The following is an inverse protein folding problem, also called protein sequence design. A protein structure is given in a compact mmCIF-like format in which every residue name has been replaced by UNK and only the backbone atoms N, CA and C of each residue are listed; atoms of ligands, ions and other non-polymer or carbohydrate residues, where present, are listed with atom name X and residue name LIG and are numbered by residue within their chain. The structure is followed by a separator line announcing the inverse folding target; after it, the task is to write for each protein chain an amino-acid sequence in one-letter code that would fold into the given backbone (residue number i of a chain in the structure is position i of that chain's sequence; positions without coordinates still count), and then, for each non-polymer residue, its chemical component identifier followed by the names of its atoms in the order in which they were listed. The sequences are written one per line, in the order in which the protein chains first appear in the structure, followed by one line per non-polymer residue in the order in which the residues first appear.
data_IF_588712671961
#
_entry.id   IF_588712671961
#
_cell.length_a   1.000
_cell.length_b   1.000
_cell.length_c   1.000
_cell.angle_alpha   90.00
_cell.angle_beta   90.00
_cell.angle_gamma   90.00
#
_symmetry.space_group_name_H-M   'P 1'
#
loop_
_entity.id
_entity.type
_entity.pdbx_description
1 polymer ?
#
# COMPACT_ATOMS: atom_id res chain seq x y z
N UNK A 1 13.51 -4.69 42.34
CA UNK A 1 13.57 -4.08 41.30
C UNK A 1 13.50 -2.55 42.31
N UNK A 2 14.40 -1.81 41.59
CA UNK A 2 14.77 -0.59 41.55
C UNK A 2 13.07 0.63 41.19
N UNK A 3 12.77 1.58 42.14
CA UNK A 3 12.22 2.26 41.16
C UNK A 3 12.65 3.68 40.30
N UNK A 4 12.10 4.10 39.75
CA UNK A 4 12.88 5.23 39.19
C UNK A 4 12.87 6.66 40.39
N UNK A 5 12.41 6.70 41.38
CA UNK A 5 12.04 7.27 42.29
C UNK A 5 13.71 7.22 43.01
N UNK A 6 14.06 5.66 43.29
CA UNK A 6 15.37 5.47 43.83
C UNK A 6 15.83 5.13 43.13
N UNK A 7 15.96 5.21 41.62
CA UNK A 7 17.31 5.64 40.74
C UNK A 7 17.69 6.76 40.64
N UNK A 8 16.67 8.07 41.07
CA UNK A 8 17.61 9.43 41.10
C UNK A 8 17.64 9.75 42.37
N UNK A 9 17.61 8.97 43.64
CA UNK A 9 17.80 9.06 45.06
C UNK A 9 16.66 10.18 45.58
N UNK A 10 15.60 10.03 45.04
CA UNK A 10 14.77 11.53 45.25
C UNK A 10 13.06 10.31 45.83
N UNK A 11 12.27 10.74 46.95
CA UNK A 11 11.43 10.48 46.98
C UNK A 11 10.10 10.71 46.54
N UNK A 12 9.24 9.64 46.40
CA UNK A 12 7.73 9.70 45.59
C UNK A 12 7.23 11.12 45.18
N UNK A 13 6.91 11.94 46.53
CA UNK A 13 6.54 13.17 46.82
C UNK A 13 7.48 14.26 45.84
N UNK A 14 8.63 13.97 45.89
CA UNK A 14 9.62 14.92 45.12
C UNK A 14 9.13 15.94 44.08
N UNK A 15 9.40 16.90 44.39
CA UNK A 15 8.57 18.18 43.58
C UNK A 15 9.00 17.97 41.43
N UNK A 16 8.74 18.56 40.89
CA UNK A 16 9.00 18.75 39.40
C UNK A 16 10.63 19.39 39.81
N UNK A 17 11.03 20.44 40.01
CA UNK A 17 12.48 20.99 40.33
C UNK A 17 13.26 20.42 40.92
N UNK A 18 12.91 19.26 42.06
CA UNK A 18 13.45 18.65 42.42
C UNK A 18 13.82 17.39 41.81
N UNK A 19 13.33 16.78 40.77
CA UNK A 19 13.60 16.04 39.55
C UNK A 19 14.52 16.76 38.58
N UNK A 20 14.01 17.69 37.89
CA UNK A 20 15.66 18.33 37.55
C UNK A 20 16.87 18.71 37.91
N UNK A 21 15.87 18.69 39.39
CA UNK A 21 17.84 19.48 39.62
C UNK A 21 19.00 18.18 40.15
N UNK A 22 17.65 17.10 40.33
CA UNK A 22 18.77 15.52 40.55
C UNK A 22 19.33 15.32 39.29
N UNK A 23 18.53 14.87 38.36
CA UNK A 23 18.82 14.28 37.13
C UNK A 23 20.23 15.24 36.70
N UNK A 24 19.89 16.61 36.65
CA UNK A 24 21.50 17.55 36.23
C UNK A 24 22.57 17.39 36.89
N UNK A 25 22.12 16.69 38.50
CA UNK A 25 23.82 16.47 39.25
C UNK A 25 24.59 14.96 38.56
N UNK A 26 23.32 14.18 38.38
CA UNK A 26 23.66 12.47 38.21
C UNK A 26 23.97 12.81 36.35
N UNK A 27 23.12 13.22 35.95
CA UNK A 27 24.29 12.98 34.49
C UNK A 27 25.38 14.29 34.65
N UNK A 28 25.87 14.67 35.23
CA UNK A 28 27.39 15.43 35.00
C UNK A 28 28.67 14.21 35.76
N UNK A 29 27.75 13.04 37.01
CA UNK A 29 28.44 12.16 37.50
C UNK A 29 29.26 11.44 36.76
N UNK A 30 27.95 10.83 36.19
CA UNK A 30 27.95 9.38 35.10
C UNK A 30 27.79 9.73 33.84
N UNK A 31 28.02 10.97 32.79
CA UNK A 31 28.37 10.59 31.91
C UNK A 31 29.62 10.25 31.18
N UNK A 32 28.84 9.13 30.20
CA UNK A 32 30.47 8.89 29.67
C UNK A 32 31.72 9.13 29.06
N UNK A 33 31.61 10.70 28.98
CA UNK A 33 32.65 11.88 28.74
C UNK A 33 33.75 11.71 30.21
N UNK A 34 32.83 11.79 31.12
CA UNK A 34 33.44 12.29 32.80
C UNK A 34 33.67 10.92 33.27
N UNK A 35 33.26 10.01 33.15
CA UNK A 35 33.22 8.56 33.71
C UNK A 35 33.20 6.88 32.83
N UNK A 36 34.25 7.01 31.78
CA UNK A 36 33.99 5.69 31.12
C UNK A 36 33.88 4.67 31.83
N UNK A 37 33.48 3.93 33.02
CA UNK A 37 33.85 2.68 33.48
C UNK A 37 32.39 2.27 32.70
N UNK A 38 32.17 1.18 32.76
CA UNK A 38 30.99 -0.09 32.12
C UNK A 38 29.67 0.33 33.34
N UNK A 39 30.05 0.54 34.89
CA UNK A 39 29.07 0.97 35.93
C UNK A 39 28.32 1.89 35.60
N UNK A 40 29.41 3.22 35.07
CA UNK A 40 28.79 4.46 34.85
C UNK A 40 27.42 4.67 33.77
N UNK A 41 28.29 3.64 32.31
CA UNK A 41 27.51 3.59 31.48
C UNK A 41 25.68 3.27 31.33
N UNK A 42 25.84 1.58 31.91
CA UNK A 42 24.49 1.37 33.17
C UNK A 42 24.08 2.43 33.81
N UNK A 43 24.38 3.07 35.02
CA UNK A 43 23.91 4.07 35.55
C UNK A 43 23.27 5.21 35.10
N UNK A 44 24.09 5.46 33.96
CA UNK A 44 23.34 6.53 32.92
C UNK A 44 22.26 6.49 32.35
N UNK A 45 21.76 5.10 31.80
CA UNK A 45 20.79 4.65 30.95
C UNK A 45 20.08 4.67 31.93
N UNK A 46 20.10 4.44 32.96
CA UNK A 46 18.98 4.09 34.36
C UNK A 46 18.53 6.03 34.53
N UNK A 47 19.17 6.58 35.15
CA UNK A 47 18.81 7.74 34.84
C UNK A 47 18.14 8.38 33.90
N UNK A 48 18.42 8.30 32.73
CA UNK A 48 17.64 9.02 31.82
C UNK A 48 16.42 8.31 31.65
N UNK A 49 16.28 6.75 31.51
CA UNK A 49 15.04 6.29 31.73
C UNK A 49 14.24 6.47 32.71
N UNK A 50 14.67 6.81 34.01
CA UNK A 50 13.77 7.58 35.51
C UNK A 50 13.41 9.16 34.81
N UNK A 51 14.53 9.61 34.51
CA UNK A 51 13.82 11.29 33.79
C UNK A 51 13.56 11.12 33.14
N UNK A 52 12.99 10.22 32.30
CA UNK A 52 12.12 10.17 30.81
C UNK A 52 10.44 10.22 31.23
N UNK A 53 10.72 9.15 32.61
CA UNK A 53 9.32 8.98 33.20
C UNK A 53 8.85 10.01 34.31
N UNK A 54 9.59 10.62 34.73
CA UNK A 54 9.07 11.62 36.25
C UNK A 54 9.24 13.04 35.66
N UNK A 55 10.32 13.06 35.12
CA UNK A 55 10.15 14.76 34.02
C UNK A 55 8.63 15.36 33.39
N UNK A 56 7.74 14.47 32.97
CA UNK A 56 6.86 15.22 32.17
C UNK A 56 5.38 14.44 33.42
N UNK A 57 4.46 15.82 33.92
CA UNK A 57 3.69 15.37 34.85
C UNK A 57 2.65 14.09 34.43
N UNK A 58 2.06 13.86 33.34
CA UNK A 58 1.35 12.91 33.18
C UNK A 58 1.64 11.62 33.11
N UNK A 59 3.14 11.28 32.57
CA UNK A 59 3.61 9.86 33.11
C UNK A 59 3.71 10.06 33.93
N UNK A 60 4.66 10.51 35.16
CA UNK A 60 4.80 10.80 36.38
C UNK A 60 3.24 10.41 37.14
N UNK A 61 2.09 11.00 36.69
CA UNK A 61 0.75 10.42 37.04
C UNK A 61 0.46 8.91 36.80
N UNK A 62 0.86 8.41 36.14
CA UNK A 62 0.60 6.66 35.53
C UNK A 62 1.60 5.75 35.98
N UNK A 63 2.45 6.66 36.15
CA UNK A 63 3.78 6.00 36.56
C UNK A 63 3.35 5.70 38.29
N UNK A 64 2.68 6.51 39.21
CA UNK A 64 2.31 6.43 40.04
C UNK A 64 1.17 5.67 40.74
N UNK A 65 0.40 5.56 39.82
CA UNK A 65 -0.85 5.01 39.60
C UNK A 65 -0.51 3.28 40.17
N UNK A 66 0.52 3.17 38.71
CA UNK A 66 0.73 2.37 38.61
C UNK A 66 2.16 1.09 39.80
N UNK A 67 2.58 1.94 39.73
CA UNK A 67 2.97 2.31 41.26
C UNK A 67 2.70 2.02 43.02
N UNK A 68 1.74 2.23 42.83
CA UNK A 68 0.75 2.34 44.28
C UNK A 68 -0.28 0.92 44.03
N UNK A 69 -0.78 0.42 42.53
CA UNK A 69 -1.39 -0.96 42.16
C UNK A 69 -0.58 -1.99 42.64
N UNK A 70 0.87 -1.61 42.42
CA UNK A 70 2.02 -2.70 42.07
C UNK A 70 2.46 -3.30 43.94
N UNK A 71 2.64 -1.82 45.18
CA UNK A 71 2.68 -1.40 46.31
C UNK A 71 1.67 -2.40 47.00
N UNK A 72 0.64 -2.64 46.34
CA UNK A 72 -0.42 -3.11 47.19
C UNK A 72 -1.04 -2.39 48.47
N UNK A 73 -1.31 -1.36 47.84
CA UNK A 73 -2.04 -0.24 48.80
C UNK A 73 -3.69 -0.52 48.38
N UNK A 74 -4.73 -0.73 48.92
CA UNK A 74 -5.83 -1.04 48.58
C UNK A 74 -6.11 0.67 48.43
N UNK A 75 -7.05 1.01 47.17
CA UNK A 75 -7.34 2.60 47.23
C UNK A 75 -8.30 2.88 48.51
N UNK A 76 -7.59 3.86 49.35
CA UNK A 76 -8.27 3.85 50.08
C UNK A 76 -9.12 5.07 50.44
N UNK A 77 -10.38 4.48 49.91
CA UNK A 77 -11.74 4.94 50.37
C UNK A 77 -11.64 5.15 52.02
N UNK A 78 -11.08 6.20 52.47
CA UNK A 78 -11.82 7.39 53.57
C UNK A 78 -11.37 8.90 53.31
N UNK A 79 -12.27 9.55 53.03
CA UNK A 79 -13.05 10.43 53.67
C UNK A 79 -12.45 11.49 54.96
N UNK A 80 -13.19 12.88 54.26
CA UNK A 80 -13.33 13.90 55.01
C UNK A 80 -11.97 14.32 55.96
N UNK A 81 -11.79 15.70 55.81
CA UNK A 81 -11.65 16.20 56.81
C UNK A 81 -12.00 17.97 56.30
N UNK A 82 -12.10 19.20 56.92
CA UNK A 82 -13.50 19.59 57.75
C UNK A 82 -14.20 20.82 57.11
N UNK A 83 -15.50 20.33 57.24
CA UNK A 83 -15.81 22.19 56.92
C UNK A 83 -15.47 23.06 57.60
N UNK A 84 -14.53 23.70 57.24
CA UNK A 84 -14.61 25.42 57.33
C UNK A 84 -15.52 26.27 57.07
N UNK A 85 -16.18 26.80 58.25
CA UNK A 85 -16.94 27.79 57.79
C UNK A 85 -16.73 28.99 56.79
N UNK A 86 -17.80 29.52 56.64
CA UNK A 86 -17.50 30.64 55.41
C UNK A 86 -17.07 32.14 55.54
N UNK A 87 -15.69 32.53 54.70
CA UNK A 87 -15.11 33.89 54.44
C UNK A 87 -15.71 34.24 53.10
N UNK A 88 -16.64 34.95 52.87
CA UNK A 88 -16.78 36.22 51.98
C UNK A 88 -15.86 35.68 50.48
N UNK A 89 -16.84 35.67 49.51
CA UNK A 89 -16.49 36.42 48.19
C UNK A 89 -15.26 35.63 47.47
N UNK A 90 -15.54 35.04 46.25
CA UNK A 90 -15.36 35.27 44.58
C UNK A 90 -15.99 34.39 43.82
N UNK A 91 -16.69 35.41 43.02
CA UNK A 91 -17.86 34.51 42.38
C UNK A 91 -17.71 32.84 41.90
N UNK A 92 -18.75 32.25 41.36
CA UNK A 92 -17.80 31.07 40.87
C UNK A 92 -17.96 31.35 39.35
N UNK A 93 -16.53 30.52 38.55
CA UNK A 93 -16.12 30.69 37.67
C UNK A 93 -17.76 30.76 36.43
N UNK A 94 -17.73 31.16 35.26
CA UNK A 94 -19.23 30.78 34.43
C UNK A 94 -18.83 29.00 33.69
N UNK A 95 -20.26 28.67 34.27
CA UNK A 95 -20.43 27.16 33.92
C UNK A 95 -20.18 27.91 31.91
N UNK A 96 -18.84 27.06 31.48
CA UNK A 96 -18.79 26.61 30.34
C UNK A 96 -19.52 26.26 29.70
N UNK A 97 -20.28 26.88 28.48
CA UNK A 97 -21.42 26.05 27.94
C UNK A 97 -20.46 25.03 26.70
N UNK A 98 -20.50 23.72 27.27
CA UNK A 98 -20.06 22.64 26.07
C UNK A 98 -21.07 22.80 25.09
N UNK A 99 -20.56 23.28 23.56
CA UNK A 99 -21.73 23.35 22.68
C UNK A 99 -22.41 21.79 22.73
N UNK A 100 -23.81 21.74 22.39
CA UNK A 100 -24.71 20.52 22.44
C UNK A 100 -24.24 19.41 21.57
N UNK A 101 -23.57 19.60 20.38
CA UNK A 101 -22.98 18.47 19.69
C UNK A 101 -21.51 17.93 20.51
N UNK A 102 -20.82 18.76 21.37
CA UNK A 102 -19.86 17.86 22.22
C UNK A 102 -20.49 16.68 23.26
N UNK A 103 -21.50 17.72 23.67
CA UNK A 103 -22.36 16.61 24.75
C UNK A 103 -22.44 15.24 24.14
N UNK A 104 -23.32 15.52 22.96
CA UNK A 104 -24.03 14.41 22.29
C UNK A 104 -22.78 13.56 22.08
N UNK A 105 -21.80 14.09 21.64
CA UNK A 105 -20.72 12.94 21.02
C UNK A 105 -20.03 12.31 22.04
N UNK A 106 -20.16 13.08 23.61
CA UNK A 106 -19.80 12.28 24.56
C UNK A 106 -20.62 11.06 25.26
N UNK A 107 -21.70 11.26 24.91
CA UNK A 107 -23.27 10.44 25.00
C UNK A 107 -22.69 9.23 23.87
N UNK A 108 -22.39 9.20 22.96
CA UNK A 108 -22.59 8.28 21.44
C UNK A 108 -21.05 7.54 22.03
N UNK A 109 -20.05 8.15 22.63
CA UNK A 109 -18.84 7.41 22.45
C UNK A 109 -19.24 6.64 23.97
N UNK A 110 -19.91 7.12 25.24
CA UNK A 110 -20.20 6.66 26.20
C UNK A 110 -21.31 5.19 26.15
N UNK A 111 -21.46 5.21 25.02
CA UNK A 111 -22.51 4.25 24.94
C UNK A 111 -21.79 3.48 23.88
N UNK A 112 -21.07 3.41 23.18
CA UNK A 112 -20.34 2.45 22.19
C UNK A 112 -19.44 1.76 23.40
N UNK A 113 -18.40 2.30 24.14
CA UNK A 113 -17.47 1.83 25.42
C UNK A 113 -18.72 0.91 26.43
N UNK A 114 -19.70 1.47 26.91
CA UNK A 114 -20.60 0.82 27.94
C UNK A 114 -20.82 -0.50 26.86
N UNK A 115 -21.11 -0.75 25.48
CA UNK A 115 -21.67 -2.07 25.39
C UNK A 115 -20.30 -2.74 24.59
N UNK A 116 -18.85 -2.50 24.30
CA UNK A 116 -18.26 -2.81 24.40
C UNK A 116 -17.59 -3.77 25.78
N UNK A 117 -18.14 -3.36 27.11
CA UNK A 117 -17.70 -3.93 28.06
C UNK A 117 -18.45 -4.95 28.11
N UNK A 118 -19.99 -4.38 28.11
CA UNK A 118 -20.91 -5.20 28.28
C UNK A 118 -20.87 -6.60 26.81
N UNK A 119 -19.66 -6.85 26.07
CA UNK A 119 -19.18 -7.76 25.38
C UNK A 119 -20.46 -7.40 24.19
N UNK A 120 -21.20 -6.77 23.38
CA UNK A 120 -22.26 -6.45 22.91
C UNK A 120 -21.64 -5.67 21.56
N UNK A 121 -20.43 -6.32 20.89
CA UNK A 121 -19.53 -5.92 20.23
C UNK A 121 -20.54 -5.19 18.64
N UNK A 122 -21.69 -5.57 18.34
CA UNK A 122 -22.35 -5.02 16.97
C UNK A 122 -22.76 -3.43 17.15
N UNK A 123 -23.74 -3.64 18.54
CA UNK A 123 -24.06 -2.04 19.29
C UNK A 123 -23.04 -1.20 19.69
N UNK A 124 -21.45 -2.18 20.11
CA UNK A 124 -20.31 -1.60 20.64
C UNK A 124 -20.26 -0.55 18.86
N UNK A 125 -19.61 -1.70 17.82
CA UNK A 125 -19.44 -0.87 16.38
C UNK A 125 -20.69 0.41 15.79
N UNK A 126 -21.63 0.02 16.37
CA UNK A 126 -23.12 1.16 15.67
C UNK A 126 -22.53 2.14 16.26
N UNK A 127 -22.57 2.25 17.38
CA UNK A 127 -22.41 3.27 18.35
C UNK A 127 -21.29 4.22 17.64
N UNK A 128 -19.87 3.50 17.99
CA UNK A 128 -18.43 3.93 17.23
C UNK A 128 -18.78 4.75 16.19
N UNK A 129 -19.45 3.93 14.66
CA UNK A 129 -19.51 4.54 13.59
C UNK A 129 -20.49 5.61 13.35
N UNK A 130 -21.32 6.01 14.66
CA UNK A 130 -21.79 6.89 14.28
C UNK A 130 -21.07 8.00 14.66
N UNK A 131 -20.45 7.93 15.82
CA UNK A 131 -19.33 8.86 16.63
C UNK A 131 -18.58 9.33 15.90
N UNK A 132 -18.03 8.59 14.69
CA UNK A 132 -17.01 8.77 13.30
C UNK A 132 -17.83 9.88 12.34
N UNK A 133 -18.95 9.39 12.25
CA UNK A 133 -19.96 10.53 11.35
C UNK A 133 -20.24 11.45 12.18
N UNK A 134 -20.54 11.91 13.31
CA UNK A 134 -20.54 12.90 14.13
C UNK A 134 -19.51 13.89 14.50
N UNK A 135 -18.32 13.26 13.91
CA UNK A 135 -17.22 14.23 14.45
C UNK A 135 -15.75 12.82 13.92
N UNK A 136 -15.62 13.18 12.80
CA UNK A 136 -14.83 12.72 11.76
C UNK A 136 -12.95 12.75 12.55
N UNK A 137 -13.02 13.55 12.82
CA UNK A 137 -11.76 14.05 13.63
C UNK A 137 -10.92 13.81 14.98
N UNK A 138 -12.02 12.53 15.67
CA UNK A 138 -12.37 12.61 16.76
C UNK A 138 -11.66 11.02 16.70
N UNK A 139 -10.52 11.02 17.73
CA UNK A 139 -9.30 9.22 17.19
C UNK A 139 -10.68 8.67 18.46
N UNK A 140 -11.63 8.87 19.08
CA UNK A 140 -11.67 8.13 20.00
C UNK A 140 -12.54 6.89 19.72
N UNK A 141 -13.71 7.53 18.37
CA UNK A 141 -14.34 6.44 17.62
C UNK A 141 -13.99 5.47 16.77
N UNK A 142 -12.49 5.68 16.15
CA UNK A 142 -11.91 4.93 15.45
C UNK A 142 -10.95 3.83 16.53
N UNK A 143 -10.37 4.37 17.49
CA UNK A 143 -10.06 3.37 18.72
C UNK A 143 -10.82 2.35 19.46
N UNK A 144 -12.12 2.32 19.38
CA UNK A 144 -13.18 1.73 19.58
C UNK A 144 -13.64 1.16 18.44
N UNK A 145 -13.66 1.24 17.33
CA UNK A 145 -13.66 0.42 15.95
C UNK A 145 -12.75 -0.62 16.26
N UNK A 146 -11.51 -0.34 16.49
CA UNK A 146 -10.07 -1.20 16.31
C UNK A 146 -10.33 -1.88 17.31
N UNK A 147 -10.72 -1.54 18.66
CA UNK A 147 -11.24 -2.24 19.95
C UNK A 147 -12.31 -3.49 19.37
N UNK A 148 -13.20 -3.05 19.08
CA UNK A 148 -14.38 -4.18 18.36
C UNK A 148 -13.56 -4.82 17.74
N UNK A 149 -12.74 -4.69 16.55
CA UNK A 149 -12.10 -5.76 15.76
C UNK A 149 -11.07 -6.36 15.88
N UNK A 150 -10.59 -6.40 17.30
CA UNK A 150 -10.00 -6.82 17.75
C UNK A 150 -10.09 -8.23 18.27
N UNK A 151 -11.35 -7.63 19.22
CA UNK A 151 -12.05 -8.75 19.82
C UNK A 151 -12.69 -10.04 19.29
N UNK A 152 -12.97 -9.12 18.04
CA UNK A 152 -13.88 -10.21 16.92
C UNK A 152 -12.50 -11.35 16.15
N UNK A 153 -11.24 -11.04 16.24
CA UNK A 153 -10.27 -11.75 15.80
C UNK A 153 -10.02 -10.94 14.21
N UNK A 154 -10.29 -9.80 13.98
CA UNK A 154 -10.25 -9.36 12.54
C UNK A 154 -9.01 -8.06 12.74
N UNK A 155 -7.67 -8.78 12.57
CA UNK A 155 -6.48 -8.17 13.65
C UNK A 155 -6.41 -7.03 12.15
N UNK A 156 -6.40 -7.33 10.81
CA UNK A 156 -5.76 -6.52 9.73
C UNK A 156 -7.24 -5.23 9.92
N UNK A 157 -8.74 -5.20 10.02
CA UNK A 157 -9.28 -4.32 10.17
C UNK A 157 -8.84 -3.68 11.55
N UNK A 158 -8.88 -4.13 12.42
CA UNK A 158 -8.34 -3.21 13.56
C UNK A 158 -7.03 -2.43 13.54
N UNK A 159 -5.58 -2.81 12.62
CA UNK A 159 -4.71 -2.60 12.29
C UNK A 159 -5.39 -1.42 11.74
N UNK A 160 -5.93 -1.26 10.54
CA UNK A 160 -6.46 0.13 10.29
C UNK A 160 -7.23 0.97 10.74
N UNK A 161 -8.27 0.61 11.40
CA UNK A 161 -8.92 1.79 12.88
C UNK A 161 -7.79 2.26 13.63
N UNK A 162 -6.75 1.01 14.16
CA UNK A 162 -5.90 2.02 14.73
C UNK A 162 -4.50 3.41 14.49
N UNK A 163 -4.39 2.50 12.86
CA UNK A 163 -3.52 3.87 12.77
C UNK A 163 -4.14 5.03 12.15
N UNK A 164 -5.25 5.30 11.91
CA UNK A 164 -6.56 6.36 11.95
C UNK A 164 -6.27 6.81 12.89
N UNK A 165 -6.71 6.02 14.19
CA UNK A 165 -6.94 6.60 15.14
C UNK A 165 -5.25 7.96 15.78
N UNK A 166 -4.20 6.78 15.34
CA UNK A 166 -2.75 7.15 15.79
C UNK A 166 -2.43 8.82 14.96
N UNK A 167 -3.03 8.58 13.67
CA UNK A 167 -2.84 9.51 12.69
C UNK A 167 -3.63 10.75 13.55
N UNK A 168 -4.97 10.64 14.23
CA UNK A 168 -5.54 11.62 14.39
C UNK A 168 -5.15 12.33 16.32
N UNK A 169 -4.72 11.66 16.52
CA UNK A 169 -3.60 12.12 17.87
C UNK A 169 -2.46 11.43 18.21
N UNK A 170 -1.46 11.86 17.21
CA UNK A 170 0.25 11.04 17.34
C UNK A 170 0.45 11.25 19.05
N UNK A 171 0.29 12.06 19.36
CA UNK A 171 1.18 12.39 20.78
C UNK A 171 0.55 11.10 21.80
N UNK A 172 -0.67 10.20 21.76
CA UNK A 172 -1.48 9.16 22.16
C UNK A 172 -0.51 8.06 22.66
N UNK A 173 0.55 7.95 23.92
CA UNK A 173 0.95 6.62 23.82
C UNK A 173 0.23 5.18 23.92
N UNK A 174 -1.23 5.41 24.28
CA UNK A 174 -2.45 4.13 24.58
C UNK A 174 -2.51 4.09 23.18
N UNK A 175 -2.72 4.59 22.20
CA UNK A 175 -2.91 4.61 21.06
C UNK A 175 -1.74 3.72 19.84
N UNK A 176 -0.73 4.00 20.38
CA UNK A 176 0.51 3.80 19.51
C UNK A 176 0.70 2.34 20.36
N UNK A 177 0.76 2.04 21.57
CA UNK A 177 0.91 0.67 22.22
C UNK A 177 -0.31 -0.54 21.32
N UNK A 178 -1.23 0.20 21.62
CA UNK A 178 -1.90 -0.38 20.69
C UNK A 178 -1.65 -0.56 19.09
N UNK A 179 -1.24 0.09 18.32
CA UNK A 179 -0.73 -0.24 17.29
C UNK A 179 0.40 -1.30 17.37
N UNK A 180 1.13 -0.92 17.53
CA UNK A 180 2.27 -1.81 17.64
C UNK A 180 1.95 -3.00 17.68
N UNK A 181 1.07 -3.11 18.81
CA UNK A 181 0.32 -4.53 19.68
C UNK A 181 -0.67 -5.18 18.77
N UNK A 182 -0.58 -4.69 17.39
CA UNK A 182 -1.35 -5.29 16.52
C UNK A 182 -0.27 -5.47 15.30
N UNK A 183 0.64 -4.66 14.63
CA UNK A 183 1.76 -4.52 14.14
C UNK A 183 2.22 -5.67 14.50
N UNK A 184 2.62 -6.14 15.72
CA UNK A 184 3.52 -7.24 16.57
C UNK A 184 2.56 -8.89 16.70
N UNK A 185 1.08 -8.52 16.46
CA UNK A 185 0.14 -10.04 16.52
C UNK A 185 -0.16 -10.52 14.60
N UNK A 186 0.08 -8.89 14.00
CA UNK A 186 -0.60 -9.30 12.43
C UNK A 186 0.89 -9.90 11.70
N UNK A 187 2.20 -9.46 12.22
CA UNK A 187 3.33 -10.47 12.08
C UNK A 187 3.56 -11.35 12.06
N UNK A 188 3.53 -11.91 13.71
CA UNK A 188 3.51 -13.26 14.32
C UNK A 188 2.53 -14.15 14.19
N UNK A 189 1.61 -14.08 13.40
CA UNK A 189 0.51 -15.01 13.26
C UNK A 189 0.82 -15.19 11.88
N UNK A 190 0.80 -16.77 10.99
CA UNK A 190 0.83 -17.10 9.87
C UNK A 190 -0.79 -16.89 9.46
N UNK A 191 -1.07 -16.66 8.65
CA UNK A 191 -2.18 -15.86 7.98
C UNK A 191 -3.57 -17.34 8.59
N UNK A 192 -4.33 -16.86 9.75
CA UNK A 192 -5.16 -17.68 9.73
C UNK A 192 -6.16 -18.45 8.50
N UNK A 193 -6.64 -19.36 8.07
CA UNK A 193 -7.15 -19.96 6.98
C UNK A 193 -8.36 -19.05 7.20
N UNK A 194 -8.43 -17.95 5.86
CA UNK A 194 -9.58 -17.49 5.40
C UNK A 194 -10.84 -18.49 5.28
N UNK A 195 -11.90 -17.74 5.66
CA UNK A 195 -13.39 -18.70 5.56
C UNK A 195 -13.05 -19.07 3.72
N UNK A 196 -13.53 -20.22 3.73
CA UNK A 196 -13.51 -21.08 2.42
C UNK A 196 -14.04 -20.33 1.37
N UNK A 197 -13.89 -18.99 0.78
CA UNK A 197 -13.33 -18.88 -0.27
C UNK A 197 -12.30 -19.71 -1.02
N UNK A 198 -12.59 -19.90 -1.98
CA UNK A 198 -12.21 -21.06 -2.91
C UNK A 198 -10.70 -20.19 -2.67
N UNK A 199 -9.39 -21.15 -2.79
CA UNK A 199 -8.23 -20.80 -2.31
C UNK A 199 -8.03 -19.61 -3.71
N UNK A 200 -7.57 -18.18 -3.53
CA UNK A 200 -7.55 -17.43 -4.15
C UNK A 200 -5.74 -17.91 -4.58
N UNK A 201 -5.61 -18.68 -5.84
CA UNK A 201 -4.29 -19.06 -6.15
C UNK A 201 -3.60 -17.64 -5.89
N UNK A 202 -2.63 -17.98 -4.98
CA UNK A 202 -1.27 -17.15 -4.68
C UNK A 202 -0.18 -17.31 -5.55
N UNK A 203 -0.75 -17.61 -6.72
CA UNK A 203 0.22 -17.36 -7.90
C UNK A 203 1.50 -16.44 -7.40
N UNK A 204 2.84 -17.14 -7.90
CA UNK A 204 4.00 -16.07 -7.71
C UNK A 204 3.72 -15.12 -8.68
N UNK A 205 5.15 -13.95 -8.24
CA UNK A 205 4.54 -13.02 -9.32
C UNK A 205 4.79 -13.25 -10.76
N UNK A 206 5.58 -14.42 -11.07
CA UNK A 206 5.90 -14.67 -12.50
C UNK A 206 4.81 -16.25 -12.86
N UNK A 207 3.73 -16.63 -12.18
CA UNK A 207 2.61 -17.34 -12.42
C UNK A 207 1.52 -16.68 -12.35
N UNK A 208 1.77 -15.47 -12.01
CA UNK A 208 0.49 -14.07 -12.59
C UNK A 208 1.04 -13.63 -14.03
N UNK A 209 2.34 -13.76 -14.73
CA UNK A 209 2.49 -13.30 -15.68
C UNK A 209 2.13 -14.19 -16.82
N UNK A 210 2.55 -15.84 -16.35
CA UNK A 210 2.51 -16.65 -17.53
C UNK A 210 1.11 -16.82 -17.02
N UNK A 211 -0.09 -16.58 -16.00
CA UNK A 211 -1.49 -16.47 -16.44
C UNK A 211 -2.40 -15.98 -17.50
N UNK A 212 -1.58 -14.80 -17.48
CA UNK A 212 -1.59 -13.33 -18.17
C UNK A 212 -1.57 -13.45 -19.50
N UNK A 213 -0.32 -14.40 -20.00
CA UNK A 213 0.11 -14.73 -21.32
C UNK A 213 -0.59 -16.17 -21.56
N UNK A 214 -1.14 -16.83 -21.18
CA UNK A 214 -2.21 -17.94 -21.29
C UNK A 214 -3.26 -17.33 -21.56
N UNK A 215 -4.14 -16.51 -21.07
CA UNK A 215 -5.16 -15.96 -21.26
C UNK A 215 -5.35 -15.18 -22.44
N UNK A 216 -4.28 -14.36 -22.28
CA UNK A 216 -3.93 -13.75 -23.63
C UNK A 216 -3.74 -14.04 -24.75
N UNK A 217 -2.82 -15.39 -25.04
CA UNK A 217 -2.97 -15.71 -26.42
C UNK A 217 -4.12 -16.37 -26.55
N UNK A 218 -4.98 -17.25 -25.30
CA UNK A 218 -5.93 -17.67 -25.53
C UNK A 218 -7.18 -16.91 -26.41
N UNK A 219 -6.85 -15.78 -25.77
CA UNK A 219 -7.64 -14.62 -26.48
C UNK A 219 -7.23 -14.58 -27.83
N UNK A 220 -6.33 -14.26 -28.38
CA UNK A 220 -5.89 -14.46 -29.43
C UNK A 220 -6.31 -15.61 -30.62
N UNK A 221 -6.21 -16.62 -29.89
CA UNK A 221 -6.67 -18.14 -30.49
C UNK A 221 -8.21 -17.88 -30.93
N UNK A 222 -8.81 -17.89 -29.42
CA UNK A 222 -10.53 -17.62 -29.91
C UNK A 222 -10.67 -16.52 -30.83
N UNK A 223 -10.20 -15.06 -30.99
CA UNK A 223 -10.27 -14.47 -32.47
C UNK A 223 -10.15 -14.98 -33.61
N UNK A 224 -9.08 -15.57 -33.88
CA UNK A 224 -8.98 -16.41 -35.18
C UNK A 224 -10.10 -17.81 -34.99
N UNK A 225 -10.48 -18.30 -34.78
CA UNK A 225 -11.29 -19.37 -34.43
C UNK A 225 -12.73 -18.63 -34.58
N UNK A 226 -12.91 -17.59 -33.82
CA UNK A 226 -14.45 -16.70 -34.27
C UNK A 226 -14.21 -15.94 -35.57
N UNK A 227 -13.28 -15.61 -36.02
CA UNK A 227 -12.90 -15.68 -37.25
C UNK A 227 -13.63 -16.08 -38.41
N UNK A 228 -12.82 -17.70 -37.69
CA UNK A 228 -13.51 -18.65 -39.12
C UNK A 228 -14.90 -19.03 -39.23
N UNK A 229 -15.41 -18.84 -38.07
CA UNK A 229 -16.97 -19.33 -37.71
C UNK A 229 -18.26 -18.42 -37.97
N UNK A 230 -17.64 -16.55 -38.00
CA UNK A 230 -18.48 -15.66 -38.27
C UNK A 230 -17.52 -15.38 -39.29
N UNK A 231 -18.03 -15.04 -40.77
CA UNK A 231 -17.39 -14.29 -41.57
C UNK A 231 -18.32 -13.35 -41.64
N UNK A 232 -17.71 -12.29 -42.10
CA UNK A 232 -18.34 -11.01 -42.12
C UNK A 232 -18.24 -10.78 -43.38
N UNK A 233 -18.99 -9.83 -44.20
CA UNK A 233 -19.47 -9.38 -45.56
C UNK A 233 -18.65 -9.08 -45.82
N UNK A 234 -17.28 -9.30 -47.61
CA UNK A 234 -16.31 -8.59 -47.57
C UNK A 234 -16.76 -7.10 -48.11
N UNK A 235 -16.20 -6.01 -48.17
CA UNK A 235 -17.08 -4.47 -47.96
C UNK A 235 -15.88 -3.68 -48.96
N UNK A 236 -14.36 -4.05 -48.82
CA UNK A 236 -13.21 -3.05 -49.20
C UNK A 236 -12.17 -4.17 -49.48
N UNK A 237 -11.71 -4.07 -50.70
CA UNK A 237 -10.80 -5.08 -50.99
C UNK A 237 -10.68 -6.53 -50.91
N UNK A 238 -11.94 -7.02 -50.54
CA UNK A 238 -11.66 -8.12 -50.08
C UNK A 238 -12.10 -8.33 -48.52
N UNK A 239 -11.84 -7.25 -47.72
CA UNK A 239 -12.08 -7.32 -46.81
C UNK A 239 -13.27 -7.16 -46.08
N UNK A 240 -13.62 -8.17 -44.76
CA UNK A 240 -14.59 -7.62 -43.82
C UNK A 240 -14.25 -6.89 -42.59
N UNK A 241 -15.27 -6.08 -42.29
CA UNK A 241 -15.18 -5.17 -41.21
C UNK A 241 -14.64 -6.31 -39.58
N UNK A 242 -15.01 -6.97 -39.97
CA UNK A 242 -14.73 -8.13 -38.90
C UNK A 242 -13.51 -8.74 -38.17
N UNK A 243 -13.10 -9.11 -39.76
CA UNK A 243 -11.74 -9.54 -40.29
C UNK A 243 -11.09 -8.19 -40.05
N UNK A 244 -11.07 -7.02 -39.89
CA UNK A 244 -10.31 -6.04 -40.04
C UNK A 244 -10.11 -5.80 -38.34
N UNK A 245 -11.25 -5.42 -37.54
CA UNK A 245 -11.39 -5.41 -35.82
C UNK A 245 -10.69 -6.85 -35.49
N UNK A 246 -10.73 -7.99 -35.96
CA UNK A 246 -9.85 -9.12 -35.20
C UNK A 246 -8.41 -9.17 -35.67
N UNK A 247 -8.06 -8.95 -36.39
CA UNK A 247 -6.52 -8.32 -37.14
C UNK A 247 -5.82 -7.50 -35.70
N UNK A 248 -6.63 -6.31 -35.98
CA UNK A 248 -6.26 -5.18 -34.76
C UNK A 248 -6.60 -5.49 -33.58
N UNK A 249 -7.51 -6.38 -33.00
CA UNK A 249 -7.40 -6.69 -31.70
C UNK A 249 -6.32 -7.41 -31.40
N UNK A 250 -5.83 -8.63 -32.09
CA UNK A 250 -5.13 -9.54 -32.25
C UNK A 250 -3.56 -9.17 -31.94
N UNK A 251 -3.14 -8.00 -32.94
CA UNK A 251 -2.04 -7.59 -32.71
C UNK A 251 -1.88 -6.49 -31.62
N UNK A 252 -2.57 -5.71 -31.25
CA UNK A 252 -3.15 -5.04 -30.17
C UNK A 252 -2.75 -6.06 -29.00
N UNK A 253 -3.47 -7.05 -28.53
CA UNK A 253 -3.23 -8.21 -27.54
C UNK A 253 -1.87 -8.39 -27.43
N UNK A 254 -1.70 -8.79 -28.32
CA UNK A 254 -0.15 -9.98 -28.52
C UNK A 254 1.14 -8.51 -27.92
N UNK A 255 0.79 -7.53 -28.50
CA UNK A 255 2.20 -6.36 -28.31
C UNK A 255 1.88 -5.89 -27.04
N UNK A 256 0.60 -5.88 -26.33
CA UNK A 256 0.20 -5.41 -24.67
C UNK A 256 1.05 -6.77 -23.84
N UNK A 257 0.89 -7.64 -24.37
CA UNK A 257 1.15 -8.94 -23.19
C UNK A 257 2.67 -9.15 -23.43
N UNK A 258 3.16 -8.93 -24.92
CA UNK A 258 4.72 -9.51 -24.90
C UNK A 258 5.66 -8.27 -24.04
N UNK A 259 4.89 -6.31 -24.00
CA UNK A 259 5.36 -5.78 -23.34
C UNK A 259 5.33 -6.30 -21.86
N UNK A 260 3.87 -6.04 -21.44
CA UNK A 260 3.35 -6.54 -20.24
C UNK A 260 4.44 -7.56 -19.71
N UNK A 261 4.72 -8.91 -20.43
CA UNK A 261 5.64 -9.86 -20.26
C UNK A 261 7.08 -9.46 -19.86
N UNK A 262 7.60 -8.34 -20.09
CA UNK A 262 8.90 -7.75 -20.37
C UNK A 262 9.68 -8.65 -21.36
N UNK A 263 9.11 -9.52 -22.46
CA UNK A 263 9.78 -9.98 -23.73
C UNK A 263 10.28 -8.97 -24.57
N UNK A 264 9.67 -7.54 -24.77
CA UNK A 264 10.51 -6.97 -25.59
C UNK A 264 10.78 -6.38 -24.77
N UNK A 265 11.64 -5.08 -25.06
CA UNK A 265 12.49 -3.93 -24.09
C UNK A 265 11.74 -2.57 -24.50
N UNK A 266 11.79 -1.89 -24.02
CA UNK A 266 11.38 -0.50 -24.02
C UNK A 266 11.40 0.36 -25.15
N UNK A 267 10.32 1.05 -26.16
CA UNK A 267 10.24 1.26 -27.25
C UNK A 267 11.34 2.18 -27.77
N UNK A 268 11.72 3.14 -26.53
CA UNK A 268 12.79 4.03 -26.81
C UNK A 268 14.13 3.23 -26.88
N UNK A 269 14.56 1.72 -26.39
CA UNK A 269 15.72 0.90 -26.30
C UNK A 269 15.57 0.07 -27.63
N UNK A 270 14.23 -0.30 -27.93
CA UNK A 270 14.19 -1.17 -29.09
C UNK A 270 14.85 -0.92 -30.31
N UNK A 271 14.17 0.69 -30.33
CA UNK A 271 14.61 1.51 -31.65
C UNK A 271 15.14 3.22 -31.22
N UNK A 272 16.43 2.83 -30.80
CA UNK A 272 17.08 3.94 -30.58
C UNK A 272 16.88 5.11 -31.34
N UNK A 273 15.76 6.28 -30.65
CA UNK A 273 15.02 7.66 -31.65
C UNK A 273 16.06 8.33 -31.06
N UNK A 274 17.86 8.73 -30.93
CA UNK A 274 18.60 9.51 -30.49
C UNK A 274 18.54 10.06 -31.79
N UNK A 275 18.13 11.66 -31.60
CA UNK A 275 18.82 12.81 -32.08
C UNK A 275 20.08 13.30 -31.63
N UNK A 276 20.98 12.32 -32.33
CA UNK A 276 22.68 12.36 -32.61
C UNK A 276 22.24 13.25 -34.05
N UNK A 277 22.72 14.41 -34.39
CA UNK A 277 22.87 15.29 -35.48
C UNK A 277 23.33 14.25 -36.84
N UNK A 278 22.01 14.57 -37.78
CA UNK A 278 22.11 14.43 -39.38
C UNK A 278 22.37 13.15 -39.92
N UNK A 279 22.19 11.60 -39.14
CA UNK A 279 21.46 10.32 -39.79
C UNK A 279 20.40 10.36 -39.51
N UNK A 280 19.60 9.65 -40.57
CA UNK A 280 18.38 9.16 -40.30
C UNK A 280 18.68 7.96 -39.77
N UNK A 281 18.57 7.52 -38.55
CA UNK A 281 18.67 5.85 -38.35
C UNK A 281 17.84 4.91 -39.45
N UNK A 282 18.58 4.19 -39.79
CA UNK A 282 17.89 3.22 -40.73
C UNK A 282 17.19 2.57 -40.31
N UNK A 283 17.05 2.13 -39.25
CA UNK A 283 15.64 1.53 -38.57
C UNK A 283 14.00 2.54 -38.37
N UNK A 284 14.92 4.11 -38.40
CA UNK A 284 13.26 5.22 -38.18
C UNK A 284 13.05 5.00 -39.85
N UNK A 285 13.67 5.07 -40.85
CA UNK A 285 13.04 4.47 -42.05
C UNK A 285 12.69 3.16 -42.46
N UNK A 286 13.18 2.15 -41.76
CA UNK A 286 12.31 1.26 -41.85
C UNK A 286 11.41 1.18 -40.97
N UNK A 287 11.45 1.33 -40.33
CA UNK A 287 10.16 1.65 -39.03
C UNK A 287 8.71 2.53 -39.58
N UNK A 288 9.14 3.85 -40.72
CA UNK A 288 8.28 4.50 -41.32
C UNK A 288 8.10 3.47 -42.31
N UNK A 289 8.79 3.07 -43.28
CA UNK A 289 8.41 2.29 -44.13
C UNK A 289 7.76 0.79 -44.18
N UNK A 290 8.12 0.39 -42.82
CA UNK A 290 7.51 -0.75 -42.59
C UNK A 290 5.71 -0.70 -42.11
N UNK A 291 5.20 0.34 -41.18
CA UNK A 291 3.99 1.19 -41.57
C UNK A 291 3.24 1.02 -42.56
N UNK A 292 4.28 0.88 -44.41
CA UNK A 292 3.58 0.73 -45.67
C UNK A 292 3.28 -0.48 -45.68
N UNK A 293 4.94 -1.23 -45.68
CA UNK A 293 5.14 -2.53 -46.55
C UNK A 293 6.14 -3.50 -45.33
N UNK A 294 5.11 -4.38 -44.39
CA UNK A 294 5.61 -5.07 -43.44
C UNK A 294 6.55 -6.27 -44.38
N UNK A 295 6.01 -6.96 -45.08
CA UNK A 295 7.04 -7.86 -45.72
C UNK A 295 8.39 -7.38 -45.83
N UNK A 296 8.54 -6.23 -46.93
CA UNK A 296 9.12 -5.78 -47.83
C UNK A 296 9.97 -5.03 -46.14
N UNK A 297 9.81 -5.03 -44.99
CA UNK A 297 10.52 -4.65 -43.77
C UNK A 297 11.10 -6.17 -43.53
N UNK A 298 10.33 -6.68 -43.31
CA UNK A 298 10.39 -7.98 -42.81
C UNK A 298 12.60 -8.46 -43.50
N UNK A 299 12.33 -8.49 -44.75
CA UNK A 299 13.12 -9.02 -45.55
C UNK A 299 14.66 -7.79 -45.51
N UNK A 300 14.35 -6.87 -45.41
CA UNK A 300 15.17 -5.79 -45.13
C UNK A 300 16.11 -5.90 -43.67
N UNK A 301 14.93 -6.42 -42.79
CA UNK A 301 15.79 -6.54 -40.98
C UNK A 301 16.37 -7.82 -41.59
N UNK A 302 16.16 -8.88 -42.21
CA UNK A 302 16.96 -10.21 -42.56
C UNK A 302 18.33 -9.88 -43.29
N UNK A 303 17.76 -9.00 -43.93
CA UNK A 303 19.70 -8.89 -44.95
C UNK A 303 20.54 -8.05 -44.22
N UNK A 304 20.04 -7.00 -43.61
CA UNK A 304 20.99 -6.08 -42.05
C UNK A 304 21.09 -7.44 -41.40
N UNK A 305 20.40 -8.53 -41.10
CA UNK A 305 21.15 -9.09 -39.88
C UNK A 305 22.09 -10.09 -40.21
N UNK A 306 22.08 -10.67 -41.82
CA UNK A 306 23.19 -11.22 -42.11
C UNK A 306 24.54 -10.24 -42.65
N UNK A 307 24.31 -9.00 -42.55
CA UNK A 307 25.52 -8.41 -43.30
C UNK A 307 26.24 -8.01 -41.92
N UNK A 308 25.14 -7.71 -40.62
CA UNK A 308 25.77 -6.90 -39.47
C UNK A 308 25.97 -7.89 -38.19
N UNK A 309 25.77 -9.05 -38.70
CA UNK A 309 26.18 -9.81 -37.74
C UNK A 309 25.57 -10.19 -36.20
N UNK A 310 24.59 -9.10 -36.08
CA UNK A 310 23.54 -9.64 -34.99
C UNK A 310 22.44 -8.12 -35.44
N UNK A 311 21.09 -9.19 -34.94
CA UNK A 311 20.13 -7.80 -34.15
C UNK A 311 19.22 -8.21 -33.28
N UNK A 312 18.59 -6.89 -32.94
CA UNK A 312 17.84 -6.59 -31.72
C UNK A 312 16.86 -8.18 -31.77
N UNK A 313 17.07 -9.11 -30.56
CA UNK A 313 15.96 -10.17 -29.94
C UNK A 313 15.08 -9.37 -30.13
N UNK A 314 14.70 -8.20 -29.41
CA UNK A 314 13.50 -8.18 -28.89
C UNK A 314 12.63 -7.73 -30.45
N UNK A 315 13.18 -6.98 -31.61
CA UNK A 315 12.55 -6.62 -33.04
C UNK A 315 12.72 -7.87 -33.84
N UNK A 316 13.24 -8.92 -33.68
CA UNK A 316 13.38 -10.14 -34.16
C UNK A 316 11.96 -11.13 -33.89
N UNK A 317 11.78 -11.06 -32.53
CA UNK A 317 10.29 -11.69 -32.04
C UNK A 317 9.24 -10.59 -32.34
N UNK A 318 9.27 -9.60 -32.70
CA UNK A 318 7.98 -8.80 -33.30
C UNK A 318 7.91 -9.61 -34.40
N UNK A 319 8.76 -9.53 -35.47
CA UNK A 319 8.34 -9.75 -36.62
C UNK A 319 8.06 -11.08 -37.36
N UNK A 320 8.90 -12.20 -35.78
CA UNK A 320 7.89 -13.55 -35.89
C UNK A 320 6.94 -13.79 -35.30
N UNK A 321 6.79 -13.28 -34.61
CA UNK A 321 5.17 -12.82 -33.73
C UNK A 321 3.95 -12.32 -34.81
N UNK A 322 4.08 -11.47 -35.61
CA UNK A 322 3.51 -10.82 -36.43
C UNK A 322 3.83 -11.58 -37.88
N UNK A 323 4.47 -12.34 -38.14
CA UNK A 323 4.82 -13.47 -39.56
C UNK A 323 3.58 -14.46 -39.12
N UNK A 324 3.46 -15.03 -37.77
CA UNK A 324 3.20 -16.01 -37.29
C UNK A 324 1.75 -15.90 -37.10
N UNK A 325 1.30 -14.96 -36.96
CA UNK A 325 0.14 -14.57 -37.17
C UNK A 325 -1.12 -14.42 -38.18
N UNK A 326 -0.18 -13.22 -38.78
CA UNK A 326 -0.84 -13.51 -40.55
C UNK A 326 -0.58 -14.43 -41.00
N UNK A 327 0.16 -15.63 -41.32
CA UNK A 327 -0.08 -16.57 -41.36
C UNK A 327 -1.31 -17.75 -41.09
N UNK A 328 -1.34 -17.52 -39.89
CA UNK A 328 -2.56 -18.28 -39.14
C UNK A 328 -3.76 -17.88 -39.71
N UNK A 329 -3.93 -16.30 -39.25
CA UNK A 329 -5.24 -15.52 -40.15
C UNK A 329 -5.12 -15.74 -41.64
N UNK A 330 -4.30 -15.88 -42.08
CA UNK A 330 -4.32 -16.14 -43.73
C UNK A 330 -4.95 -17.66 -43.91
N UNK A 331 -4.34 -18.67 -43.18
CA UNK A 331 -5.03 -19.78 -43.07
C UNK A 331 -6.48 -20.12 -42.62
N UNK A 332 -6.89 -19.51 -41.39
CA UNK A 332 -8.48 -19.29 -41.08
C UNK A 332 -9.26 -18.38 -41.63
N UNK A 333 -8.58 -17.65 -42.94
CA UNK A 333 -10.01 -16.72 -43.57
C UNK A 333 -9.22 -17.09 -45.05
N UNK A 334 -10.02 -18.44 -45.62
CA UNK A 334 -8.95 -18.68 -46.51
C UNK A 334 -9.75 -18.51 -48.50
N UNK A 335 -11.21 -17.50 -47.88
CA UNK A 335 -11.49 -16.47 -48.94
C UNK A 335 -10.54 -15.59 -49.37
N UNK A 336 -9.96 -14.75 -48.39
CA UNK A 336 -9.20 -14.04 -48.53
C UNK A 336 -7.36 -13.84 -48.10
N UNK A 337 -7.18 -15.15 -48.26
CA UNK A 337 -5.66 -15.39 -48.00
C UNK A 337 -4.27 -15.16 -48.45
N UNK A 338 -4.72 -14.65 -49.99
CA UNK A 338 -3.91 -14.00 -50.37
C UNK A 338 -3.68 -12.38 -50.35
N UNK A 339 -4.67 -11.97 -49.27
CA UNK A 339 -4.44 -10.38 -49.54
C UNK A 339 -4.11 -10.16 -47.93
N UNK A 340 -4.61 -11.36 -47.17
CA UNK A 340 -4.42 -11.20 -45.57
C UNK A 340 -2.75 -11.86 -45.59
N UNK A 341 -2.42 -12.24 -46.19
CA UNK A 341 -1.15 -12.88 -46.16
C UNK A 341 0.24 -11.62 -47.10
N UNK A 342 -0.23 -10.74 -47.82
CA UNK A 342 -0.06 -9.04 -48.75
C UNK A 342 -0.35 -8.22 -47.41
N UNK A 343 -1.15 -8.39 -47.05
CA UNK A 343 -1.79 -6.78 -46.04
C UNK A 343 -1.83 -6.98 -44.57
N UNK A 344 -2.16 -8.37 -44.26
CA UNK A 344 -2.92 -8.60 -43.08
C UNK A 344 -1.36 -8.49 -42.08
N UNK A 345 0.00 -8.97 -42.35
CA UNK A 345 0.75 -8.39 -41.57
C UNK A 345 1.06 -6.66 -40.94
N UNK A 346 0.57 -5.43 -42.52
CA UNK A 346 1.02 -4.75 -41.89
C UNK A 346 0.00 -4.02 -40.51
N UNK A 347 -0.98 -4.49 -40.72
CA UNK A 347 -2.17 -4.02 -39.75
C UNK A 347 -1.64 -4.33 -38.03
N UNK A 348 -1.23 -6.08 -38.25
CA UNK A 348 -1.19 -6.78 -37.26
C UNK A 348 0.30 -5.87 -36.62
N UNK A 349 1.24 -5.66 -37.48
CA UNK A 349 2.29 -4.77 -37.21
C UNK A 349 1.80 -3.30 -36.11
N UNK A 350 1.19 -2.21 -36.99
CA UNK A 350 0.53 -1.31 -36.12
C UNK A 350 0.22 -1.44 -35.16
N UNK A 351 -0.82 -2.81 -34.89
CA UNK A 351 -1.77 -2.62 -33.40
C UNK A 351 -1.13 -3.03 -32.74
N UNK A 352 -0.32 -3.94 -32.60
CA UNK A 352 0.82 -4.41 -31.71
C UNK A 352 1.69 -3.45 -31.52
N UNK A 353 2.16 -2.77 -32.34
CA UNK A 353 2.95 -1.53 -31.87
C UNK A 353 2.41 -0.41 -31.04
N UNK A 354 1.09 -0.31 -31.39
CA UNK A 354 0.07 0.56 -30.01
C UNK A 354 -0.26 -0.38 -28.95
N UNK A 355 -0.29 -1.27 -28.82
CA UNK A 355 -0.43 -2.64 -27.55
C UNK A 355 0.44 -2.47 -26.86
N UNK A 356 2.02 -2.63 -27.47
CA UNK A 356 3.05 -2.31 -26.73
C UNK A 356 3.46 -0.65 -26.46
N UNK A 357 3.47 0.27 -27.10
CA UNK A 357 3.67 1.47 -26.95
C UNK A 357 2.65 1.83 -25.46
N UNK A 358 1.35 1.38 -25.16
CA UNK A 358 0.22 1.76 -24.16
C UNK A 358 1.02 0.80 -22.52
N UNK A 359 1.12 -0.31 -22.73
CA UNK A 359 1.50 -0.77 -22.06
C UNK A 359 3.20 -0.79 -21.87
N UNK A 360 3.95 0.05 -22.36
CA UNK A 360 4.93 0.78 -21.99
C UNK A 360 4.81 2.06 -21.22
N UNK A 361 3.90 3.07 -21.23
CA UNK A 361 3.47 4.20 -20.65
C UNK A 361 2.86 3.65 -19.37
N UNK A 362 2.19 2.81 -19.05
CA UNK A 362 1.34 2.03 -17.86
C UNK A 362 2.40 1.12 -16.75
N UNK A 363 3.84 0.84 -17.48
CA UNK A 363 4.95 0.65 -16.56
C UNK A 363 5.92 1.94 -15.81
N UNK A 364 5.56 2.59 -16.26
CA UNK A 364 6.43 3.69 -15.97
C UNK A 364 5.40 4.59 -15.21
N UNK A 365 4.27 4.28 -14.27
CA UNK A 365 3.84 4.92 -13.48
C UNK A 365 3.79 3.88 -12.11
N UNK A 366 4.42 2.54 -12.44
CA UNK A 366 4.42 1.67 -11.26
C UNK A 366 5.67 1.69 -10.38
N UNK A 367 7.18 2.55 -10.77
CA UNK A 367 8.24 2.59 -9.79
C UNK A 367 8.23 4.10 -9.15
#
# INVERSE_FOLDING_TARGET
MQNHYEVLGLSMHATQEAIRRRYRELVRKYHPDVNPSPQAKEMFLRIQEAYQVLSDPERRRHYDALLRLQMGEPPSARYSQPRAQPSRASSPPPKRTTPPREDELRRVIMQAERAFLQGRLQDALSWAKQATRMAPRNPKGHEIIGDVYRVQGHYEAALNAYSYAVQLDPHNPDLQRKLESMIARTQATPPAPARAFLPALRLPAEWKLYAAQSLGWGAVLFLVVLAHSIPGTPRLLGWSWNLLAYLGLAGFLAGFLMAVSRWIAPLEEAFPWRRRKKQLAAGTVLVALSALCFPLAALLYALLALTQGGLSRSVARVFGTCAGLTLLFALAYPHDWLYTTLFGGNFLFLSLLAGWYLADNMRLGAD
#
